data_IF_015219255677
#
_entry.id   IF_015219255677
#
_cell.length_a   1.000
_cell.length_b   1.000
_cell.length_c   1.000
_cell.angle_alpha   90.00
_cell.angle_beta   90.00
_cell.angle_gamma   90.00
#
_symmetry.space_group_name_H-M   'P 1'
#
loop_
_entity.id
_entity.type
_entity.pdbx_description
1 polymer ?
#
# COMPACT_ATOMS: atom_id res chain seq x y z
N UNK A 1 4.22 -12.17 18.71
CA UNK A 1 3.51 -12.01 17.36
C UNK A 1 4.50 -12.72 16.23
N UNK A 2 5.45 -12.37 16.31
CA UNK A 2 6.73 -12.97 15.48
C UNK A 2 6.23 -14.75 15.75
N UNK A 3 6.65 -15.51 16.72
CA UNK A 3 6.60 -17.03 16.29
C UNK A 3 5.19 -16.74 15.85
N UNK A 4 4.08 -16.39 15.76
CA UNK A 4 2.87 -17.17 14.89
C UNK A 4 2.73 -16.42 13.55
N UNK A 5 3.93 -15.86 13.34
CA UNK A 5 4.08 -15.17 11.92
C UNK A 5 5.13 -15.96 11.02
N UNK A 6 5.98 -16.43 11.89
CA UNK A 6 6.68 -17.37 11.03
C UNK A 6 6.20 -18.79 10.29
N UNK A 7 5.64 -19.23 10.71
CA UNK A 7 4.95 -20.86 10.06
C UNK A 7 3.59 -20.26 9.33
N UNK A 8 3.09 -19.27 9.18
CA UNK A 8 1.89 -18.27 8.23
C UNK A 8 2.04 -17.58 7.11
N UNK A 9 3.32 -17.08 7.56
CA UNK A 9 3.57 -15.98 5.97
C UNK A 9 4.57 -16.90 5.09
N UNK A 10 4.68 -16.40 4.04
CA UNK A 10 5.08 -17.30 3.01
C UNK A 10 6.36 -16.49 2.72
N UNK A 11 6.22 -15.40 2.66
CA UNK A 11 7.37 -14.24 2.28
C UNK A 11 6.89 -12.68 2.80
N UNK A 12 8.25 -11.92 2.87
CA UNK A 12 8.11 -10.75 3.54
C UNK A 12 8.64 -9.48 2.16
N UNK A 13 8.31 -8.92 1.91
CA UNK A 13 7.70 -7.93 1.05
C UNK A 13 8.64 -6.38 1.13
N UNK A 14 9.60 -6.11 0.92
CA UNK A 14 9.87 -4.95 0.72
C UNK A 14 9.96 -4.11 -0.23
N UNK A 15 9.14 -2.83 -0.39
CA UNK A 15 8.51 -1.59 -1.40
C UNK A 15 9.24 -0.46 -1.36
N UNK A 16 9.65 0.30 -1.95
CA UNK A 16 10.38 1.04 -2.41
C UNK A 16 9.40 2.26 -2.24
N UNK A 17 10.06 3.88 -1.39
CA UNK A 17 9.03 4.42 -0.91
C UNK A 17 8.72 5.01 -2.27
N UNK A 18 9.02 5.27 -3.12
CA UNK A 18 8.63 6.09 -4.31
C UNK A 18 7.40 5.18 -5.21
N UNK A 19 7.14 3.78 -5.10
CA UNK A 19 6.14 3.34 -5.31
C UNK A 19 4.76 3.50 -3.88
N UNK A 20 5.37 3.21 -2.93
CA UNK A 20 4.40 3.96 -1.82
C UNK A 20 3.67 4.76 -2.14
N UNK A 21 4.07 6.36 -2.44
CA UNK A 21 3.76 7.13 -2.89
C UNK A 21 3.12 7.68 -4.08
N UNK A 22 3.12 6.50 -5.08
CA UNK A 22 2.60 6.24 -6.44
C UNK A 22 0.97 5.30 -5.61
N UNK A 23 1.34 4.65 -5.03
CA UNK A 23 -0.26 4.01 -5.06
C UNK A 23 -1.12 4.64 -3.59
N UNK A 24 -0.32 5.27 -3.16
CA UNK A 24 -1.39 6.22 -2.37
C UNK A 24 -2.24 7.20 -3.18
N UNK A 25 -1.19 7.98 -4.37
CA UNK A 25 -1.68 8.54 -5.37
C UNK A 25 -3.06 8.14 -6.12
N UNK A 26 -2.63 6.74 -6.89
CA UNK A 26 -3.67 6.07 -7.28
C UNK A 26 -4.48 5.42 -6.83
N UNK A 27 -4.59 5.30 -5.32
CA UNK A 27 -5.88 5.03 -4.02
C UNK A 27 -6.56 6.14 -4.11
N UNK A 28 -6.50 7.55 -4.22
CA UNK A 28 -6.82 8.54 -4.06
C UNK A 28 -8.04 9.17 -5.04
N UNK A 29 -6.68 8.60 -6.27
CA UNK A 29 -7.43 9.61 -8.46
C UNK A 29 -7.86 8.80 -8.89
N UNK A 30 -7.68 7.38 -8.79
CA UNK A 30 -8.14 6.13 -9.35
C UNK A 30 -9.67 5.54 -8.85
N UNK A 31 -8.87 4.91 -7.24
CA UNK A 31 -9.86 4.35 -6.92
C UNK A 31 -10.81 5.30 -5.84
N UNK A 32 -10.95 5.99 -5.73
CA UNK A 32 -11.15 7.21 -4.69
C UNK A 32 -11.54 6.94 -3.39
N UNK A 33 -10.46 6.09 -2.71
CA UNK A 33 -10.21 5.10 -1.82
C UNK A 33 -8.81 6.23 -0.70
N UNK A 34 -9.03 6.71 0.36
CA UNK A 34 -7.84 7.07 0.96
C UNK A 34 -7.20 6.36 1.88
N UNK A 35 -6.06 6.04 1.25
CA UNK A 35 -4.59 5.43 1.99
C UNK A 35 -3.59 5.81 2.60
N UNK A 36 -3.27 5.70 3.92
CA UNK A 36 -1.92 5.79 4.32
C UNK A 36 -0.52 5.44 3.70
N UNK A 37 0.42 6.47 4.01
CA UNK A 37 1.75 5.34 3.71
C UNK A 37 1.51 3.57 4.02
N UNK A 38 1.05 3.55 5.60
CA UNK A 38 1.30 2.14 5.74
C UNK A 38 0.11 1.57 5.14
N UNK A 39 -0.78 2.02 4.79
CA UNK A 39 -2.09 1.49 4.35
C UNK A 39 -2.16 1.17 3.30
N UNK A 40 -1.03 1.82 2.39
CA UNK A 40 -1.45 1.69 0.87
C UNK A 40 0.25 0.70 0.27
N UNK A 41 0.56 0.23 1.81
CA UNK A 41 1.86 -0.81 1.24
C UNK A 41 1.41 -2.07 0.36
N UNK A 42 0.21 -2.45 1.03
CA UNK A 42 -0.12 -3.52 0.34
C UNK A 42 -0.66 -3.80 -1.21
N UNK A 43 -1.35 -2.63 -1.26
CA UNK A 43 -1.72 -2.13 -2.95
C UNK A 43 -0.13 -1.88 -3.89
N UNK A 44 0.58 -1.06 -3.37
CA UNK A 44 2.29 -0.90 -3.80
C UNK A 44 2.59 -2.07 -4.04
N UNK A 45 2.58 -3.06 -3.38
CA UNK A 45 3.15 -4.54 -3.35
C UNK A 45 2.73 -5.47 -4.54
N UNK A 46 0.90 -5.10 -4.40
CA UNK A 46 0.30 -5.58 -5.22
C UNK A 46 0.41 -5.36 -7.01
N UNK A 47 0.40 -4.64 -7.12
CA UNK A 47 0.69 -3.40 -8.44
C UNK A 47 2.03 -3.50 -8.72
N UNK A 48 3.09 -3.83 -8.20
CA UNK A 48 4.07 -4.72 -8.75
C UNK A 48 4.52 -5.94 -9.59
N UNK A 49 5.74 -6.17 -10.12
CA UNK A 49 5.61 -7.86 -10.76
C UNK A 49 5.54 -8.58 -9.97
N UNK A 50 5.10 -10.13 -10.09
CA UNK A 50 4.98 -11.23 -9.72
C UNK A 50 3.85 -11.80 -8.81
N UNK A 51 2.79 -10.88 -9.26
CA UNK A 51 1.63 -11.17 -8.03
C UNK A 51 0.91 -12.52 -8.78
N UNK A 52 0.04 -12.82 -7.97
CA UNK A 52 -0.92 -14.18 -8.87
C UNK A 52 -2.32 -13.45 -9.21
N UNK A 53 -3.02 -13.99 -9.85
CA UNK A 53 -4.04 -13.63 -10.30
C UNK A 53 -5.56 -13.04 -9.66
N UNK A 54 -5.14 -13.64 -8.02
CA UNK A 54 -6.31 -13.59 -7.27
C UNK A 54 -5.70 -13.56 -6.20
N UNK A 55 -5.31 -11.98 -6.19
CA UNK A 55 -4.96 -11.35 -5.04
C UNK A 55 -5.53 -10.07 -4.37
N UNK A 56 -5.38 -10.31 -3.02
CA UNK A 56 -6.00 -9.45 -2.32
C UNK A 56 -5.30 -8.44 -1.68
N UNK A 57 -5.20 -6.93 -1.97
CA UNK A 57 -4.46 -6.11 -0.84
C UNK A 57 -5.22 -5.54 0.39
N UNK A 58 -4.73 -5.83 1.76
CA UNK A 58 -5.60 -4.95 2.93
C UNK A 58 -5.12 -3.69 2.80
N UNK A 59 -5.91 -2.68 2.91
CA UNK A 59 -5.36 -1.33 3.03
C UNK A 59 -6.02 -1.00 4.74
N UNK A 60 -4.91 -0.96 5.32
CA UNK A 60 -5.08 -0.70 6.70
C UNK A 60 -5.65 0.21 7.53
N UNK A 61 -5.68 1.50 7.01
CA UNK A 61 -5.41 2.57 7.39
C UNK A 61 -5.15 3.83 6.70
N UNK A 62 -6.28 4.89 6.85
CA UNK A 62 -6.33 5.98 6.30
C UNK A 62 -5.97 7.06 6.56
N UNK A 63 -5.69 7.45 7.80
CA UNK A 63 -5.27 8.58 8.72
C UNK A 63 -4.06 9.21 8.42
N UNK A 64 -4.48 9.89 7.68
CA UNK A 64 -3.49 10.73 6.50
C UNK A 64 -3.67 12.58 6.83
N UNK A 65 -2.72 13.38 6.95
CA UNK A 65 -2.70 14.55 6.72
C UNK A 65 -3.36 15.62 5.82
N UNK A 66 -4.13 16.41 5.34
CA UNK A 66 -4.79 16.40 3.84
C UNK A 66 -3.88 17.22 3.31
N UNK A 67 -2.86 17.71 4.26
CA UNK A 67 -1.51 18.53 3.21
C UNK A 67 -0.87 17.56 2.92
N UNK A 68 -0.88 16.46 3.31
CA UNK A 68 0.61 15.67 2.78
C UNK A 68 -0.28 14.76 1.34
N UNK A 69 -1.14 14.70 1.65
CA UNK A 69 -1.95 14.24 0.75
C UNK A 69 -2.64 14.94 -0.27
N UNK A 70 -2.70 16.17 -0.35
CA UNK A 70 -2.53 17.10 -1.67
C UNK A 70 -1.28 17.27 -2.32
N UNK A 71 -0.30 17.12 -1.40
CA UNK A 71 1.27 17.04 -2.08
C UNK A 71 1.46 15.77 -2.70
N UNK A 72 1.06 14.56 -2.50
CA UNK A 72 0.92 13.28 -2.80
C UNK A 72 0.20 13.26 -4.17
N UNK A 73 -0.67 13.81 -4.16
CA UNK A 73 -1.63 13.83 -5.57
C UNK A 73 -1.25 14.66 -6.48
N UNK A 74 -0.94 16.23 -5.71
CA UNK A 74 0.16 16.80 -6.76
C UNK A 74 1.49 16.79 -7.49
N UNK A 75 2.16 15.89 -7.09
CA UNK A 75 3.07 15.22 -7.57
C UNK A 75 2.85 14.29 -8.55
#
# INVERSE_FOLDING_TARGET
MFERLQERVHEWVTVPEGDVRAAVRALATDLKVIGEGAGALTYAAMTGEGHAQHTVAVLSGGNIDPARLSELISG
#
